data_IF_729314417595
#
_entry.id   IF_729314417595
#
_cell.length_a   1.000
_cell.length_b   1.000
_cell.length_c   1.000
_cell.angle_alpha   90.00
_cell.angle_beta   90.00
_cell.angle_gamma   90.00
#
_symmetry.space_group_name_H-M   'P 1'
#
loop_
_entity.id
_entity.type
_entity.pdbx_description
1 polymer ?
#
# COMPACT_ATOMS: atom_id res chain seq x y z
N UNK A 1 2.25 -14.30 15.07
CA UNK A 1 2.59 -14.04 13.51
C UNK A 1 1.51 -12.86 13.41
N UNK A 2 1.75 -11.47 12.26
CA UNK A 2 0.92 -10.73 12.00
C UNK A 2 -0.08 -11.50 10.91
N UNK A 3 -1.15 -10.96 10.74
CA UNK A 3 -2.38 -11.55 9.54
C UNK A 3 -1.45 -11.30 8.72
N UNK A 4 -1.55 -12.58 7.66
CA UNK A 4 -1.28 -12.09 6.41
C UNK A 4 -1.22 -10.86 5.53
N UNK A 5 -3.11 -10.88 5.72
CA UNK A 5 -3.52 -9.95 5.13
C UNK A 5 -3.30 -8.62 5.60
N UNK A 6 -2.47 -8.48 6.84
CA UNK A 6 -2.47 -6.87 7.52
C UNK A 6 -0.84 -6.76 7.17
N UNK A 7 -0.35 -7.61 6.86
CA UNK A 7 1.29 -7.39 6.24
C UNK A 7 0.94 -7.57 5.04
N UNK A 8 0.61 -7.57 3.94
CA UNK A 8 0.48 -7.61 2.78
C UNK A 8 -0.66 -5.84 2.40
N UNK A 9 -1.84 -5.40 2.96
CA UNK A 9 -2.01 -4.02 3.02
C UNK A 9 -1.20 -3.31 3.86
N UNK A 10 -0.29 -3.28 4.41
CA UNK A 10 0.68 -2.27 5.26
C UNK A 10 1.73 -2.00 3.81
N UNK A 11 2.03 -3.51 2.92
CA UNK A 11 2.89 -3.09 1.97
C UNK A 11 2.49 -2.37 0.81
N UNK A 12 1.42 -2.72 0.85
CA UNK A 12 0.30 -2.46 -0.69
C UNK A 12 0.83 -2.57 -1.70
N UNK A 13 1.90 -3.22 -2.20
CA UNK A 13 2.25 -3.14 -3.54
C UNK A 13 2.90 -5.19 -3.42
N UNK A 14 2.27 -5.74 -4.45
CA UNK A 14 2.89 -7.15 -4.75
C UNK A 14 3.43 -7.47 -5.79
N UNK A 15 4.54 -7.38 -5.94
CA UNK A 15 5.25 -7.62 -7.29
C UNK A 15 5.48 -9.03 -7.72
N UNK A 16 4.55 -8.92 -8.93
CA UNK A 16 4.42 -10.50 -9.64
C UNK A 16 5.54 -10.95 -10.89
N UNK A 17 6.57 -11.50 -10.03
CA UNK A 17 7.57 -11.97 -11.08
C UNK A 17 7.97 -13.35 -11.28
N UNK A 18 7.82 -13.08 -12.87
CA UNK A 18 8.61 -14.24 -14.37
C UNK A 18 9.99 -14.67 -13.68
N UNK A 19 10.18 -15.20 -13.07
CA UNK A 19 11.79 -16.07 -13.38
C UNK A 19 12.25 -17.24 -14.51
N UNK A 20 13.50 -16.48 -14.94
CA UNK A 20 13.73 -17.48 -15.99
C UNK A 20 15.02 -18.19 -15.79
N UNK A 21 15.81 -18.30 -15.09
CA UNK A 21 16.80 -18.80 -14.20
C UNK A 21 16.73 -18.68 -12.87
N UNK A 22 17.01 -19.72 -11.83
CA UNK A 22 16.77 -19.73 -10.62
C UNK A 22 18.02 -18.85 -10.15
N UNK A 23 19.23 -18.56 -10.80
CA UNK A 23 20.47 -17.55 -10.31
C UNK A 23 19.67 -16.16 -10.31
N UNK A 24 18.73 -15.48 -11.02
CA UNK A 24 18.62 -14.36 -11.11
C UNK A 24 16.87 -14.26 -9.48
N UNK A 25 17.27 -15.15 -8.99
CA UNK A 25 16.28 -15.20 -7.82
C UNK A 25 17.22 -14.46 -6.36
N UNK A 26 17.76 -14.79 -5.80
CA UNK A 26 18.77 -13.99 -5.01
C UNK A 26 19.23 -12.53 -4.94
N UNK A 27 19.95 -12.46 -6.32
CA UNK A 27 19.94 -11.34 -6.34
C UNK A 27 18.90 -10.10 -6.77
N UNK A 28 17.65 -10.42 -7.54
CA UNK A 28 16.25 -10.11 -7.29
C UNK A 28 15.61 -9.46 -5.74
N UNK A 29 15.49 -10.95 -5.03
CA UNK A 29 15.04 -10.86 -3.77
C UNK A 29 15.75 -9.93 -2.70
N UNK A 30 17.21 -9.30 -3.07
CA UNK A 30 18.08 -8.00 -2.76
C UNK A 30 17.76 -6.95 -2.86
N UNK A 31 17.38 -7.01 -4.57
CA UNK A 31 16.48 -5.56 -4.82
C UNK A 31 15.67 -4.99 -4.32
N UNK A 32 14.49 -6.36 -4.20
CA UNK A 32 13.49 -5.62 -4.06
C UNK A 32 13.25 -5.23 -2.58
N UNK A 33 14.14 -5.92 -1.41
CA UNK A 33 14.15 -5.46 -0.24
C UNK A 33 15.06 -4.27 0.03
N UNK A 34 16.04 -4.22 -0.95
CA UNK A 34 16.88 -2.68 -0.80
C UNK A 34 15.85 -1.43 -1.44
N UNK A 35 14.81 -1.90 -2.19
CA UNK A 35 13.81 -1.15 -2.49
C UNK A 35 12.68 -0.63 -1.62
N UNK A 36 12.94 -1.48 -0.20
CA UNK A 36 11.50 -1.53 0.27
C UNK A 36 10.29 -2.04 0.38
N UNK A 37 10.50 -2.95 -0.43
CA UNK A 37 9.43 -4.00 -1.00
C UNK A 37 9.57 -5.48 -0.03
N UNK A 38 9.57 -6.10 0.86
CA UNK A 38 9.66 -6.58 1.49
C UNK A 38 8.73 -8.22 1.26
N UNK A 39 8.04 -8.29 -0.12
CA UNK A 39 7.15 -9.31 -0.99
C UNK A 39 7.57 -9.33 -2.00
N UNK A 40 7.17 -10.91 -2.57
CA UNK A 40 7.46 -11.44 -3.75
C UNK A 40 6.51 -12.32 -4.73
N UNK A 41 5.73 -12.10 -5.43
CA UNK A 41 4.75 -13.08 -6.17
C UNK A 41 5.47 -13.68 -7.51
N UNK A 42 5.94 -15.21 -7.22
CA UNK A 42 6.26 -15.95 -8.23
C UNK A 42 5.93 -16.40 -8.98
N UNK A 43 5.66 -16.34 -10.35
CA UNK A 43 4.85 -17.11 -11.28
C UNK A 43 5.46 -18.23 -11.31
N UNK A 44 4.19 -19.20 -11.33
CA UNK A 44 4.59 -20.98 -10.93
C UNK A 44 4.38 -21.16 -12.51
N UNK A 45 5.36 -20.80 -13.41
CA UNK A 45 4.68 -21.32 -14.89
C UNK A 45 6.18 -22.05 -15.45
N UNK A 46 7.19 -22.19 -14.49
CA UNK A 46 8.40 -22.06 -15.06
C UNK A 46 8.80 -23.28 -14.02
N UNK A 47 10.15 -24.29 -14.25
CA UNK A 47 10.68 -25.18 -13.26
C UNK A 47 11.56 -24.13 -12.09
N UNK A 48 12.30 -22.88 -13.31
CA UNK A 48 12.89 -21.83 -12.65
C UNK A 48 11.89 -21.31 -11.82
N UNK A 49 10.73 -20.88 -11.15
CA UNK A 49 10.19 -20.55 -10.52
C UNK A 49 9.70 -21.35 -9.37
N UNK A 50 10.21 -22.56 -9.14
CA UNK A 50 9.75 -23.23 -7.90
C UNK A 50 11.23 -22.93 -7.43
N UNK A 51 12.42 -23.39 -8.04
CA UNK A 51 13.36 -23.02 -7.28
C UNK A 51 13.59 -21.82 -7.09
N UNK A 52 13.24 -20.93 -7.78
CA UNK A 52 13.75 -19.23 -7.34
C UNK A 52 12.60 -19.05 -5.83
N UNK A 53 11.66 -19.58 -5.68
CA UNK A 53 11.00 -19.73 -4.45
C UNK A 53 11.63 -20.30 -3.45
N UNK A 54 12.10 -21.52 -3.58
CA UNK A 54 13.00 -22.62 -2.98
C UNK A 54 13.91 -21.59 -2.22
N UNK A 55 15.10 -20.82 -2.61
CA UNK A 55 16.21 -20.13 -2.68
C UNK A 55 15.46 -18.74 -2.17
N UNK A 56 15.14 -17.94 -2.50
CA UNK A 56 14.13 -17.09 -1.92
C UNK A 56 13.80 -16.96 -0.48
N UNK A 57 12.81 -18.26 -0.29
CA UNK A 57 12.50 -18.54 0.72
C UNK A 57 13.05 -19.02 2.14
N UNK A 58 14.48 -19.65 1.36
CA UNK A 58 15.41 -19.83 2.65
C UNK A 58 16.82 -19.19 2.73
N UNK A 59 17.00 -18.43 1.81
CA UNK A 59 18.03 -17.25 2.03
C UNK A 59 17.90 -15.91 2.37
N UNK A 60 16.53 -16.12 2.00
CA UNK A 60 15.89 -13.94 2.29
C UNK A 60 14.35 -14.50 3.33
N UNK A 61 15.03 -15.24 4.92
CA UNK A 61 13.64 -14.70 5.61
C UNK A 61 12.36 -13.65 5.97
N UNK A 62 13.30 -12.77 5.63
CA UNK A 62 12.92 -11.16 6.02
C UNK A 62 11.93 -10.68 3.97
N UNK A 63 12.01 -11.77 3.35
CA UNK A 63 11.47 -11.32 2.19
C UNK A 63 9.55 -12.18 2.19
N UNK A 64 8.92 -11.97 2.30
CA UNK A 64 7.53 -12.45 2.35
C UNK A 64 7.60 -13.17 0.96
N UNK A 65 7.68 -14.22 0.34
CA UNK A 65 7.19 -15.08 -0.81
C UNK A 65 6.23 -15.78 -0.99
N UNK A 66 5.89 -15.59 -1.88
CA UNK A 66 4.26 -16.36 -2.28
C UNK A 66 4.54 -17.25 -3.70
N UNK A 67 3.56 -18.09 -4.29
CA UNK A 67 3.59 -18.29 -5.59
C UNK A 67 2.48 -18.07 -6.42
N UNK A 68 2.66 -17.41 -7.46
CA UNK A 68 1.14 -16.91 -8.61
C UNK A 68 1.09 -17.68 -9.77
N UNK A 69 -0.26 -18.03 -10.51
CA UNK A 69 -0.35 -18.72 -11.29
C UNK A 69 -0.67 -20.16 -11.16
N UNK A 70 -0.91 -20.27 -9.74
CA UNK A 70 -1.46 -21.52 -9.55
C UNK A 70 -2.49 -22.32 -10.21
N UNK A 71 -2.57 -23.16 -10.72
CA UNK A 71 -3.90 -23.27 -11.64
C UNK A 71 -4.26 -24.82 -11.32
N UNK A 72 -3.57 -25.80 -10.39
CA UNK A 72 -3.74 -27.17 -9.79
C UNK A 72 -3.16 -27.30 -8.42
N UNK A 73 -3.80 -28.17 -7.73
CA UNK A 73 -3.72 -28.64 -6.31
C UNK A 73 -2.04 -29.40 -6.50
N UNK A 74 -1.65 -29.96 -7.45
CA UNK A 74 0.18 -30.12 -7.68
C UNK A 74 0.55 -28.99 -7.53
N UNK A 75 0.47 -28.20 -8.60
CA UNK A 75 1.25 -26.30 -8.52
C UNK A 75 0.88 -25.94 -7.13
N UNK A 76 -0.09 -26.20 -6.17
CA UNK A 76 0.46 -25.35 -5.14
C UNK A 76 1.05 -26.30 -3.79
N UNK A 77 0.45 -27.52 -4.46
CA UNK A 77 1.92 -28.55 -3.33
C UNK A 77 3.15 -28.46 -3.51
N UNK A 78 3.62 -28.25 -4.67
CA UNK A 78 4.81 -28.47 -5.08
C UNK A 78 4.99 -26.42 -4.76
N UNK A 79 4.40 -25.79 -5.08
CA UNK A 79 4.88 -23.88 -4.33
C UNK A 79 4.71 -23.89 -2.83
N UNK A 80 3.83 -24.88 -2.09
CA UNK A 80 3.84 -24.96 -0.63
C UNK A 80 5.40 -25.53 -0.24
N UNK A 81 5.76 -26.43 -0.99
CA UNK A 81 6.82 -27.20 -0.50
C UNK A 81 8.43 -26.58 -0.90
N UNK A 82 8.45 -25.64 -1.97
CA UNK A 82 9.55 -24.95 -2.14
C UNK A 82 9.50 -23.75 -1.54
N UNK A 83 8.48 -23.79 -0.30
CA UNK A 83 8.29 -22.65 0.80
C UNK A 83 7.59 -21.50 0.65
N UNK A 84 7.01 -21.58 -0.24
CA UNK A 84 5.57 -19.76 -0.34
C UNK A 84 5.03 -20.09 0.89
N UNK A 85 4.45 -18.73 1.14
CA UNK A 85 3.68 -18.82 2.23
C UNK A 85 2.24 -18.32 2.27
N UNK A 86 2.17 -17.89 0.55
CA UNK A 86 0.85 -17.50 0.12
C UNK A 86 0.88 -18.37 -1.04
N UNK A 87 -0.48 -18.18 -1.56
CA UNK A 87 -0.83 -18.73 -2.86
C UNK A 87 -1.80 -18.01 -3.68
N UNK A 88 -1.55 -17.46 -5.21
CA UNK A 88 -2.19 -16.72 -5.75
C UNK A 88 -2.76 -17.46 -7.15
N UNK A 89 -4.02 -17.51 -7.54
CA UNK A 89 -4.82 -17.66 -8.62
C UNK A 89 -5.27 -17.34 -9.45
N UNK A 90 -4.79 -17.01 -10.90
CA UNK A 90 -5.28 -15.81 -12.11
C UNK A 90 -7.09 -16.15 -11.72
N UNK A 91 -7.75 -17.39 -11.37
CA UNK A 91 -9.29 -17.41 -11.18
C UNK A 91 -9.55 -18.54 -10.48
N UNK A 92 -10.53 -18.07 -9.91
CA UNK A 92 -11.31 -19.24 -8.64
C UNK A 92 -11.59 -20.79 -9.21
N UNK A 93 -11.12 -21.83 -8.23
CA UNK A 93 -10.84 -22.92 -8.63
C UNK A 93 -10.97 -23.78 -6.60
N UNK A 94 -12.16 -24.52 -6.81
CA UNK A 94 -12.48 -24.82 -5.91
C UNK A 94 -11.80 -26.28 -5.02
N UNK A 95 -10.90 -26.74 -5.38
CA UNK A 95 -9.82 -27.80 -5.47
C UNK A 95 -8.95 -27.25 -4.90
N UNK A 96 -8.25 -26.11 -5.27
CA UNK A 96 -6.59 -24.92 -5.11
C UNK A 96 -7.31 -24.73 -3.83
N UNK A 97 -8.45 -23.95 -3.61
CA UNK A 97 -8.73 -23.10 -2.51
C UNK A 97 -8.79 -24.15 -0.76
N UNK A 98 -9.93 -25.28 -1.43
CA UNK A 98 -9.97 -26.09 -0.52
C UNK A 98 -8.80 -26.68 0.00
N UNK A 99 -8.07 -27.40 -1.12
CA UNK A 99 -6.67 -27.73 -0.87
C UNK A 99 -5.62 -26.84 -0.04
N UNK A 100 -5.53 -25.13 0.17
CA UNK A 100 -4.78 -24.47 0.79
C UNK A 100 -5.65 -23.92 2.60
N UNK A 101 -6.59 -24.19 2.21
CA UNK A 101 -7.31 -23.70 3.38
C UNK A 101 -7.27 -25.13 4.53
N UNK A 102 -7.49 -26.29 3.83
CA UNK A 102 -6.85 -27.71 4.99
C UNK A 102 -5.29 -27.53 5.54
N UNK A 103 -4.26 -27.08 4.62
CA UNK A 103 -3.34 -26.74 5.33
C UNK A 103 -2.64 -25.03 5.81
N UNK A 104 -3.91 -24.81 6.27
CA UNK A 104 -3.46 -23.53 6.63
C UNK A 104 -2.63 -22.28 5.69
N UNK A 105 -2.61 -23.01 4.22
CA UNK A 105 -2.15 -21.55 4.11
C UNK A 105 -2.77 -20.57 2.71
N UNK A 106 -2.94 -19.44 3.31
CA UNK A 106 -3.52 -17.89 2.60
C UNK A 106 -3.30 -18.31 1.40
N UNK A 107 -5.13 -17.74 0.79
CA UNK A 107 -4.96 -18.32 -0.67
C UNK A 107 -5.83 -16.79 -1.31
N UNK A 108 -5.59 -16.03 -2.14
CA UNK A 108 -6.06 -15.14 -2.91
C UNK A 108 -6.53 -15.52 -4.73
N UNK A 109 -7.44 -16.39 -4.27
CA UNK A 109 -7.77 -16.69 -6.00
C UNK A 109 -8.66 -15.17 -6.96
N UNK A 110 -8.57 -15.38 -7.68
CA UNK A 110 -8.69 -14.48 -8.99
C UNK A 110 -10.19 -14.91 -9.19
N UNK A 111 -11.15 -13.50 -8.93
CA UNK A 111 -12.45 -13.68 -9.54
C UNK A 111 -12.46 -11.87 -10.30
N UNK A 112 -13.11 -12.13 -11.26
CA UNK A 112 -14.14 -10.84 -12.06
C UNK A 112 -15.44 -10.46 -11.42
N UNK A 113 -16.06 -11.45 -11.18
CA UNK A 113 -17.71 -11.06 -11.49
C UNK A 113 -18.42 -11.39 -9.71
N UNK A 114 -19.37 -11.33 -9.71
CA UNK A 114 -20.21 -11.81 -8.40
C UNK A 114 -20.57 -13.25 -8.32
N UNK A 115 -20.65 -14.03 -9.44
CA UNK A 115 -20.57 -15.35 -9.13
C UNK A 115 -19.75 -16.23 -8.22
N UNK A 116 -18.02 -15.91 -9.16
CA UNK A 116 -16.68 -16.14 -8.03
C UNK A 116 -16.61 -16.04 -7.06
N UNK A 117 -17.07 -14.30 -6.72
CA UNK A 117 -16.96 -13.87 -5.17
C UNK A 117 -17.60 -14.39 -4.03
N UNK A 118 -19.23 -14.85 -4.79
CA UNK A 118 -20.21 -15.73 -3.87
C UNK A 118 -19.62 -16.95 -3.81
N UNK A 119 -18.66 -17.61 -4.79
CA UNK A 119 -17.91 -18.93 -4.44
C UNK A 119 -17.21 -18.76 -3.69
N UNK A 120 -16.16 -17.92 -3.39
CA UNK A 120 -15.12 -17.88 -2.69
C UNK A 120 -15.44 -17.57 -1.52
N UNK A 121 -16.71 -15.87 -1.06
CA UNK A 121 -16.93 -16.04 0.31
C UNK A 121 -17.75 -17.28 0.72
N UNK A 122 -18.57 -18.73 0.10
CA UNK A 122 -18.56 -19.67 0.52
C UNK A 122 -17.80 -20.70 1.40
N UNK A 123 -16.33 -20.18 0.91
CA UNK A 123 -15.33 -21.04 1.38
C UNK A 123 -14.77 -20.47 2.36
N UNK A 124 -15.81 -18.94 3.04
CA UNK A 124 -14.81 -17.78 4.02
C UNK A 124 -13.74 -17.03 3.54
N UNK A 125 -13.35 -16.92 2.70
CA UNK A 125 -12.28 -16.00 2.02
C UNK A 125 -13.06 -14.64 2.05
N UNK A 126 -11.99 -13.68 2.61
CA UNK A 126 -12.08 -12.13 2.93
C UNK A 126 -11.60 -11.45 1.78
N UNK A 127 -10.67 -11.44 1.39
CA UNK A 127 -9.69 -11.27 0.62
C UNK A 127 -9.26 -11.91 -0.81
N UNK A 128 -9.42 -11.07 -2.27
CA UNK A 128 -9.60 -11.71 -3.44
C UNK A 128 -9.05 -11.21 -4.43
N UNK A 129 -8.09 -11.71 -5.30
CA UNK A 129 -7.39 -11.40 -6.47
C UNK A 129 -8.59 -10.87 -7.13
N UNK A 130 -8.51 -9.64 -7.54
CA UNK A 130 -9.25 -9.16 -9.09
C UNK A 130 -8.20 -8.72 -10.32
N UNK A 131 -9.06 -9.75 -11.55
CA UNK A 131 -8.13 -10.05 -12.41
C UNK A 131 -8.83 -10.65 -13.81
N UNK A 132 -8.40 -9.93 -14.77
CA UNK A 132 -7.87 -9.11 -15.41
C UNK A 132 -8.22 -7.55 -14.70
N UNK A 133 -7.43 -6.63 -13.83
CA UNK A 133 -8.31 -5.79 -13.58
C UNK A 133 -8.67 -4.48 -14.44
N UNK A 134 -7.76 -4.04 -15.24
CA UNK A 134 -8.18 -2.94 -16.32
C UNK A 134 -9.02 -3.48 -16.97
N UNK A 135 -8.88 -4.46 -17.31
CA UNK A 135 -9.63 -5.59 -18.64
C UNK A 135 -11.00 -5.59 -18.04
N UNK A 136 -11.56 -5.92 -17.06
CA UNK A 136 -12.48 -6.39 -16.33
C UNK A 136 -13.17 -5.02 -15.69
N UNK A 137 -12.93 -3.93 -16.58
CA UNK A 137 -13.75 -2.46 -15.90
C UNK A 137 -13.23 -2.15 -14.76
N UNK A 138 -12.07 -2.24 -14.27
CA UNK A 138 -11.25 -1.59 -13.33
C UNK A 138 -11.99 -1.07 -12.23
N UNK A 139 -11.56 0.14 -11.58
CA UNK A 139 -12.15 0.49 -10.37
C UNK A 139 -13.21 0.57 -10.15
N UNK A 140 -14.08 0.97 -11.75
CA UNK A 140 -15.37 1.03 -11.55
C UNK A 140 -16.27 -0.17 -11.15
N UNK A 141 -15.85 -1.32 -11.99
CA UNK A 141 -16.22 -2.19 -11.42
C UNK A 141 -15.99 -2.75 -10.23
N UNK A 142 -14.73 -2.83 -9.38
CA UNK A 142 -14.72 -2.64 -7.82
C UNK A 142 -15.46 -1.75 -7.15
N UNK A 143 -15.76 -0.66 -7.41
CA UNK A 143 -16.26 0.04 -6.91
C UNK A 143 -18.10 -0.49 -6.70
N UNK A 144 -18.67 -0.68 -8.36
CA UNK A 144 -19.96 -1.42 -8.41
C UNK A 144 -20.18 -2.94 -7.45
N UNK A 145 -18.81 -3.62 -7.56
CA UNK A 145 -18.93 -5.27 -6.53
C UNK A 145 -18.51 -4.52 -5.10
N UNK A 146 -18.25 -3.82 -4.37
CA UNK A 146 -17.84 -3.01 -3.04
C UNK A 146 -19.01 -2.95 -2.59
N UNK A 147 -20.36 -2.64 -3.14
CA UNK A 147 -21.37 -2.28 -2.95
C UNK A 147 -22.23 -3.10 -1.62
N UNK A 148 -22.76 -4.65 -2.95
CA UNK A 148 -23.28 -5.61 -1.92
C UNK A 148 -22.15 -6.74 -1.46
N UNK A 149 -20.94 -6.46 -1.64
CA UNK A 149 -19.97 -7.37 -0.75
C UNK A 149 -18.79 -6.35 -0.22
N UNK A 150 -19.38 -5.58 1.14
CA UNK A 150 -18.72 -4.48 1.92
C UNK A 150 -17.57 -5.39 2.35
N UNK A 151 -17.58 -6.66 3.06
CA UNK A 151 -16.56 -7.25 3.60
C UNK A 151 -15.14 -7.94 2.95
N UNK A 152 -15.73 -7.89 1.58
CA UNK A 152 -14.59 -7.90 1.34
C UNK A 152 -13.51 -7.04 0.68
N UNK A 153 -12.53 -7.39 0.89
CA UNK A 153 -11.14 -6.49 0.58
C UNK A 153 -10.83 -7.39 -1.12
N UNK A 154 -9.60 -6.59 -1.84
CA UNK A 154 -9.28 -6.75 -3.18
C UNK A 154 -7.82 -7.01 -3.07
N UNK A 155 -7.19 -7.48 -3.89
CA UNK A 155 -6.30 -7.33 -4.76
C UNK A 155 -5.97 -7.20 -6.10
N UNK A 156 -6.21 -5.97 -7.09
CA UNK A 156 -6.56 -5.99 -8.50
C UNK A 156 -5.26 -5.84 -8.83
N UNK A 157 -5.01 -7.18 -10.02
CA UNK A 157 -3.77 -7.34 -10.77
C UNK A 157 -4.15 -7.11 -12.32
N UNK A 158 -3.43 -6.62 -13.22
CA UNK A 158 -3.08 -6.63 -14.84
C UNK A 158 -3.44 -5.01 -14.87
N UNK A 159 -2.39 -4.70 -15.55
CA UNK A 159 -2.83 -3.10 -16.19
C UNK A 159 -2.47 -2.35 -15.33
N UNK A 160 -2.09 -2.94 -14.26
CA UNK A 160 -2.09 -1.42 -13.10
C UNK A 160 -0.35 -1.06 -13.30
N UNK A 161 -0.07 -0.02 -13.09
CA UNK A 161 1.06 0.55 -13.06
C UNK A 161 1.46 2.05 -12.48
N UNK A 162 2.38 2.90 -12.43
CA UNK A 162 2.21 4.33 -12.31
C UNK A 162 1.27 5.31 -12.27
N UNK A 163 1.00 5.45 -13.73
CA UNK A 163 -0.19 5.75 -14.44
C UNK A 163 -1.72 5.94 -13.39
N UNK A 164 -2.01 4.61 -12.82
CA UNK A 164 -3.47 4.38 -12.08
C UNK A 164 -3.19 3.91 -10.94
N UNK A 165 -1.99 3.38 -9.95
CA UNK A 165 -1.82 3.07 -8.67
C UNK A 165 -2.86 3.63 -7.70
N UNK A 166 -2.97 5.19 -8.39
CA UNK A 166 -3.08 6.02 -7.09
C UNK A 166 -4.85 5.87 -7.24
N UNK A 167 -5.68 5.47 -8.13
CA UNK A 167 -6.78 5.20 -8.66
C UNK A 167 -7.54 4.42 -7.51
N UNK A 168 -6.52 3.08 -7.71
CA UNK A 168 -6.92 1.66 -6.71
C UNK A 168 -6.49 2.15 -5.37
N UNK A 169 -5.15 2.10 -5.28
CA UNK A 169 -4.49 2.05 -3.86
C UNK A 169 -5.48 2.80 -2.52
N UNK A 170 -5.98 3.78 -3.18
CA UNK A 170 -6.66 5.14 -2.00
C UNK A 170 -8.04 4.17 -1.68
N UNK A 171 -8.51 3.25 -2.31
CA UNK A 171 -10.03 2.57 -2.06
C UNK A 171 -9.61 1.37 -1.05
N UNK A 172 -10.56 1.65 0.02
CA UNK A 172 -10.72 0.69 1.19
C UNK A 172 -10.65 -0.70 1.71
N UNK A 173 -11.37 -0.80 0.68
CA UNK A 173 -11.38 -2.10 0.00
C UNK A 173 -9.85 -2.68 -1.39
N UNK A 174 -8.68 -2.17 -1.13
CA UNK A 174 -8.02 -2.65 -1.76
C UNK A 174 -6.61 -2.67 -0.72
N UNK A 175 -6.24 -4.00 -0.71
CA UNK A 175 -4.99 -4.24 0.07
C UNK A 175 -3.94 -3.88 -0.42
N UNK A 176 -3.69 -4.33 -1.39
CA UNK A 176 -2.53 -4.24 -2.20
C UNK A 176 -3.02 -4.21 -3.34
N UNK A 177 -1.55 -3.55 -4.37
CA UNK A 177 -1.88 -3.83 -6.00
C UNK A 177 -1.00 -4.47 -6.55
N UNK A 178 -1.24 -5.85 -7.42
CA UNK A 178 -0.17 -6.57 -8.13
C UNK A 178 -0.02 -5.94 -9.28
N UNK A 179 1.80 -6.31 -9.51
CA UNK A 179 1.95 -5.28 -10.68
C UNK A 179 3.69 -5.80 -11.25
N UNK A 180 3.94 -5.66 -12.66
CA UNK A 180 4.87 -6.03 -12.73
C UNK A 180 6.51 -4.81 -12.91
N UNK A 181 5.69 -3.57 -13.41
CA UNK A 181 6.62 -2.64 -13.99
C UNK A 181 7.67 -1.91 -13.53
N UNK A 182 8.12 -2.46 -12.27
CA UNK A 182 9.51 -2.85 -11.16
C UNK A 182 10.28 -4.22 -11.41
N UNK A 183 9.65 -4.84 -11.87
CA UNK A 183 10.54 -6.64 -11.93
C UNK A 183 10.34 -6.84 -13.56
N UNK A 184 10.60 -6.16 -14.53
CA UNK A 184 9.82 -6.60 -15.96
C UNK A 184 11.01 -7.33 -16.50
N UNK A 185 10.65 -8.67 -17.39
CA UNK A 185 11.83 -9.75 -17.57
C UNK A 185 13.12 -8.90 -17.77
N UNK A 186 12.86 -7.79 -18.78
CA UNK A 186 14.33 -7.50 -19.34
C UNK A 186 14.97 -6.76 -18.72
N UNK A 187 14.79 -6.40 -17.06
CA UNK A 187 15.43 -5.62 -15.89
C UNK A 187 16.34 -6.88 -15.30
N UNK A 188 15.39 -7.71 -15.01
CA UNK A 188 15.78 -9.43 -14.80
C UNK A 188 17.03 -10.19 -15.54
N UNK A 189 16.42 -10.01 -16.61
CA UNK A 189 17.42 -10.59 -18.02
C UNK A 189 18.57 -10.36 -18.28
N UNK A 190 18.66 -8.66 -18.20
CA UNK A 190 19.96 -7.86 -17.78
C UNK A 190 20.74 -7.84 -16.72
N UNK A 191 20.40 -8.47 -15.59
CA UNK A 191 20.55 -8.40 -14.18
C UNK A 191 20.84 -6.59 -13.62
N UNK A 192 19.72 -5.50 -14.13
CA UNK A 192 19.80 -4.54 -13.47
C UNK A 192 18.67 -4.28 -12.44
N UNK A 193 19.54 -4.82 -11.85
CA UNK A 193 19.16 -5.01 -10.22
C UNK A 193 19.05 -3.67 -9.30
N UNK A 194 19.84 -2.23 -9.51
CA UNK A 194 19.63 -1.10 -8.97
C UNK A 194 18.45 -0.48 -9.46
N UNK A 195 18.45 -0.29 -10.86
CA UNK A 195 16.92 -0.14 -11.71
C UNK A 195 15.56 -0.74 -10.60
N UNK A 196 15.76 -2.08 -10.10
CA UNK A 196 14.78 -2.76 -9.78
C UNK A 196 14.28 -1.86 -8.35
N UNK A 197 15.73 -1.89 -7.84
CA UNK A 197 15.77 -1.33 -6.27
C UNK A 197 15.11 0.18 -6.49
N UNK A 198 15.23 0.97 -7.31
CA UNK A 198 14.73 2.63 -7.99
C UNK A 198 13.50 2.40 -8.21
N UNK A 199 12.86 1.55 -8.84
CA UNK A 199 11.88 1.35 -9.60
C UNK A 199 10.70 0.88 -8.00
N UNK A 200 11.37 -0.13 -7.15
CA UNK A 200 10.33 -0.47 -5.92
C UNK A 200 10.32 0.10 -5.26
N UNK A 201 11.12 1.20 -5.23
CA UNK A 201 11.46 2.32 -3.86
C UNK A 201 10.15 3.64 -4.25
N UNK A 202 10.46 4.07 -5.49
CA UNK A 202 9.06 4.45 -5.89
C UNK A 202 8.11 4.06 -6.26
N UNK A 203 7.46 2.73 -6.68
CA UNK A 203 6.48 2.09 -6.16
C UNK A 203 6.24 2.16 -4.54
N UNK A 204 7.09 2.10 -3.41
CA UNK A 204 6.34 2.55 -1.86
C UNK A 204 6.40 3.58 -2.13
N UNK A 205 6.58 4.50 -2.57
CA UNK A 205 6.47 6.15 -1.96
C UNK A 205 5.30 6.36 -2.53
N UNK A 206 4.75 5.56 -4.04
CA UNK A 206 3.15 6.44 -4.57
C UNK A 206 2.54 5.54 -4.04
N UNK A 207 2.59 4.52 -2.92
CA UNK A 207 1.49 3.74 -2.16
C UNK A 207 0.80 4.41 -1.14
N UNK A 208 1.82 5.42 -0.93
CA UNK A 208 1.37 6.10 0.28
C UNK A 208 1.07 7.75 -0.33
N UNK A 209 1.15 8.23 -1.20
CA UNK A 209 0.66 9.58 -2.46
C UNK A 209 1.09 10.65 -0.85
N UNK A 210 2.31 10.53 -0.32
CA UNK A 210 3.05 11.68 0.29
C UNK A 210 2.72 13.05 -1.03
N UNK A 211 2.45 14.20 -0.01
CA UNK A 211 1.97 15.35 -0.87
C UNK A 211 2.23 16.43 0.34
N UNK A 212 2.93 17.48 0.06
CA UNK A 212 2.21 18.67 0.83
C UNK A 212 0.44 18.79 1.15
N UNK A 213 0.28 19.07 2.68
CA UNK A 213 -0.94 19.67 2.55
C UNK A 213 -1.33 20.70 3.24
N UNK A 214 -0.74 21.50 3.91
CA UNK A 214 -0.56 23.01 4.30
C UNK A 214 0.61 23.26 5.24
N UNK A 215 0.59 24.54 5.76
CA UNK A 215 2.58 25.61 6.81
C UNK A 215 1.18 25.60 7.99
N UNK A 216 1.36 25.37 8.98
CA UNK A 216 0.58 25.31 10.30
C UNK A 216 2.08 27.25 10.55
N UNK A 217 1.11 28.26 10.81
CA UNK A 217 1.87 29.14 11.82
C UNK A 217 1.59 29.42 13.28
N UNK A 218 2.57 29.03 13.96
CA UNK A 218 1.82 29.45 15.63
C UNK A 218 2.49 30.80 15.90
N UNK A 219 1.55 31.81 15.26
CA UNK A 219 2.04 33.60 15.88
C UNK A 219 2.15 33.53 17.90
N UNK A 220 2.82 34.70 18.30
CA UNK A 220 2.97 35.02 19.79
C UNK A 220 1.35 35.07 20.15
N UNK A 221 0.53 35.62 19.42
CA UNK A 221 -0.63 35.89 20.17
C UNK A 221 -1.78 36.46 19.21
N UNK A 222 -3.61 36.58 19.57
CA UNK A 222 -4.20 36.88 18.59
C UNK A 222 -3.58 38.04 17.85
N UNK A 223 -3.62 39.09 18.20
CA UNK A 223 -2.87 40.00 17.36
C UNK A 223 -2.47 39.82 16.13
N UNK A 224 -1.12 39.30 16.75
CA UNK A 224 -0.07 39.08 15.65
C UNK A 224 -0.77 37.57 14.55
N UNK A 225 -1.56 37.04 14.86
CA UNK A 225 -2.03 35.68 13.94
C UNK A 225 -3.13 36.65 13.03
N UNK A 226 -3.78 37.72 13.38
CA UNK A 226 -5.23 38.57 12.49
C UNK A 226 -3.91 39.10 12.05
N UNK A 227 -3.01 39.87 12.08
CA UNK A 227 -1.77 40.50 11.49
C UNK A 227 -1.23 39.98 10.36
N UNK A 228 -0.64 38.57 10.59
CA UNK A 228 0.08 37.72 9.92
C UNK A 228 -1.24 37.18 8.66
N UNK A 229 -2.52 36.93 9.08
CA UNK A 229 -3.57 36.49 7.85
C UNK A 229 -3.87 37.36 7.13
N UNK A 230 -4.30 38.83 7.91
CA UNK A 230 -4.30 39.63 6.77
C UNK A 230 -2.86 39.98 5.95
N UNK A 231 -1.85 40.04 6.12
CA UNK A 231 -1.05 40.32 5.73
C UNK A 231 -0.85 39.52 4.35
N UNK A 232 -0.97 37.96 4.17
CA UNK A 232 -0.94 37.19 3.40
C UNK A 232 -1.79 37.22 2.50
N UNK A 233 -3.15 37.17 3.22
CA UNK A 233 -4.06 37.35 2.48
C UNK A 233 -4.79 38.21 1.33
N UNK A 234 -3.78 39.45 1.38
CA UNK A 234 -3.20 40.33 0.22
C UNK A 234 -2.48 38.89 -1.35
N UNK A 235 -2.09 38.17 -0.71
CA UNK A 235 -1.19 37.00 -1.98
C UNK A 235 -2.19 36.16 -1.86
N UNK A 236 -2.95 35.35 -0.60
CA UNK A 236 -3.69 33.67 -0.48
C UNK A 236 -4.62 34.42 -0.13
N UNK A 237 -6.04 33.75 -1.48
CA UNK A 237 -7.51 33.90 -1.69
C UNK A 237 -7.50 32.53 -1.39
N UNK A 238 -9.18 32.39 -1.08
CA UNK A 238 -9.54 33.22 -0.02
C UNK A 238 -9.43 33.11 1.42
N UNK A 239 -9.40 33.95 2.11
CA UNK A 239 -8.90 34.28 3.52
C UNK A 239 -10.62 33.43 4.47
N UNK A 240 -10.18 32.13 5.17
CA UNK A 240 -11.37 31.77 5.77
C UNK A 240 -10.63 32.10 7.90
N UNK A 241 -12.06 32.29 8.03
CA UNK A 241 -11.98 32.09 9.81
C UNK A 241 -12.84 30.54 10.20
N UNK A 242 -11.84 29.74 11.17
CA UNK A 242 -12.07 28.42 11.50
C UNK A 242 -12.37 28.48 13.14
N UNK A 243 -12.48 27.60 13.94
CA UNK A 243 -12.70 27.69 15.43
C UNK A 243 -11.07 28.02 16.36
N UNK A 244 -10.19 27.50 15.62
CA UNK A 244 -9.52 27.53 15.98
C UNK A 244 -8.24 27.76 15.39
N UNK A 245 -8.08 28.56 13.79
CA UNK A 245 -7.16 28.96 13.07
C UNK A 245 -7.68 29.96 11.86
N UNK A 246 -7.35 30.42 11.62
CA UNK A 246 -7.68 30.90 10.37
C UNK A 246 -6.76 30.63 8.93
N UNK A 247 -7.48 31.04 7.83
CA UNK A 247 -6.35 30.27 6.39
C UNK A 247 -6.41 31.11 5.72
N UNK A 248 -5.10 31.13 5.27
CA UNK A 248 -5.17 32.43 4.13
C UNK A 248 -4.67 31.06 2.86
N UNK A 249 -5.48 31.07 1.88
CA UNK A 249 -5.57 29.73 0.92
C UNK A 249 -5.79 28.48 1.51
N UNK A 250 -6.11 27.16 1.20
CA UNK A 250 -6.09 26.12 1.56
C UNK A 250 -4.58 25.71 2.23
N UNK A 251 -3.81 26.39 1.79
CA UNK A 251 -1.99 26.44 2.18
C UNK A 251 -1.45 26.59 3.45
N UNK A 252 -2.20 27.87 3.97
CA UNK A 252 -1.39 28.51 4.78
C UNK A 252 -2.20 28.53 6.08
N UNK A 253 -2.24 28.00 6.91
CA UNK A 253 -2.99 28.19 8.60
C UNK A 253 -2.28 28.84 9.68
N UNK A 254 -2.91 29.38 10.05
CA UNK A 254 -2.96 30.76 10.97
C UNK A 254 -3.03 30.19 12.35
N UNK A 255 -2.28 29.65 13.17
CA UNK A 255 -3.29 29.54 14.82
C UNK A 255 -3.46 30.69 15.02
N UNK A 256 -5.04 30.20 15.83
CA UNK A 256 -5.41 31.66 17.21
C UNK A 256 -4.43 31.12 18.53
N UNK A 257 -3.59 30.27 19.09
CA UNK A 257 -2.95 30.27 19.90
C UNK A 257 -1.73 29.05 19.32
N UNK A 258 -0.92 29.42 19.79
CA UNK A 258 0.40 28.47 19.31
C UNK A 258 -0.63 27.06 20.05
N UNK A 259 0.41 26.03 19.31
CA UNK A 259 0.15 25.04 19.07
C UNK A 259 1.11 23.95 18.89
N UNK A 260 1.76 22.54 18.82
CA UNK A 260 2.72 21.73 18.60
C UNK A 260 4.01 22.18 17.51
N UNK A 261 4.87 22.46 17.87
CA UNK A 261 5.83 23.02 16.64
C UNK A 261 6.68 24.28 17.24
N UNK A 262 7.85 24.91 17.12
CA UNK A 262 8.22 26.05 17.71
C UNK A 262 7.68 27.35 16.99
N UNK A 263 7.69 26.63 15.36
CA UNK A 263 7.44 27.86 14.41
C UNK A 263 6.10 27.71 13.70
N UNK A 264 5.37 26.43 14.15
CA UNK A 264 3.69 25.80 13.85
C UNK A 264 4.22 24.02 13.83
N UNK A 265 3.49 23.91 12.33
CA UNK A 265 3.44 22.68 11.86
C UNK A 265 3.79 22.47 10.16
N UNK A 266 4.05 21.35 9.98
CA UNK A 266 3.90 21.40 7.97
C UNK A 266 2.94 19.75 8.09
N UNK A 267 1.77 19.74 7.27
CA UNK A 267 0.88 19.18 7.53
C UNK A 267 1.00 18.04 5.59
N UNK A 268 1.14 16.78 5.98
CA UNK A 268 1.71 16.05 4.83
C UNK A 268 0.25 15.07 4.40
N UNK A 269 -0.18 15.23 3.27
CA UNK A 269 -1.37 14.20 2.84
C UNK A 269 -1.01 13.09 2.49
N UNK A 270 -1.92 12.00 3.12
CA UNK A 270 -1.52 10.49 2.42
C UNK A 270 -2.78 9.51 2.34
N UNK A 271 -2.73 8.58 1.39
CA UNK A 271 -3.86 8.06 1.09
C UNK A 271 -4.70 7.55 2.54
N UNK A 272 -3.53 7.18 3.13
CA UNK A 272 -3.84 6.34 3.99
C UNK A 272 -3.06 6.11 5.37
N UNK A 273 -3.01 6.77 6.66
CA UNK A 273 -2.36 7.28 8.02
C UNK A 273 -1.95 6.05 7.89
N UNK A 274 -2.44 5.01 8.65
CA UNK A 274 -2.38 3.75 9.37
C UNK A 274 -1.38 3.05 8.48
N UNK A 275 -1.63 2.97 7.22
CA UNK A 275 -0.43 2.43 6.23
C UNK A 275 0.86 2.87 6.17
N UNK A 276 1.04 4.55 6.09
CA UNK A 276 1.87 5.59 6.47
C UNK A 276 2.84 5.48 7.30
N UNK A 277 2.26 5.09 8.66
CA UNK A 277 2.81 4.81 10.15
C UNK A 277 3.87 3.83 9.95
N UNK A 278 3.06 2.81 9.63
CA UNK A 278 3.89 0.98 9.32
C UNK A 278 5.11 1.52 8.57
N UNK A 279 5.04 2.31 7.50
CA UNK A 279 5.91 2.13 6.85
C UNK A 279 7.17 3.63 7.08
N UNK A 280 7.01 4.35 7.80
CA UNK A 280 7.62 5.57 8.43
C UNK A 280 8.52 4.98 9.96
N UNK A 281 7.71 3.70 10.01
CA UNK A 281 8.44 2.94 11.57
C UNK A 281 9.71 2.25 10.90
N UNK A 282 9.87 2.28 9.44
CA UNK A 282 11.30 2.02 9.28
C UNK A 282 12.23 3.12 8.79
N UNK A 283 12.02 3.96 9.47
CA UNK A 283 13.11 5.44 9.21
C UNK A 283 12.99 5.67 10.64
N UNK A 284 12.19 5.01 11.84
CA UNK A 284 12.72 5.93 12.79
C UNK A 284 11.48 6.73 13.39
N UNK A 285 10.53 6.90 12.54
CA UNK A 285 9.32 7.91 12.69
C UNK A 285 8.32 7.42 13.80
N UNK A 286 8.23 7.67 14.63
CA UNK A 286 6.82 7.82 15.33
C UNK A 286 5.65 8.81 15.49
N UNK A 287 4.63 8.17 15.58
CA UNK A 287 3.58 8.96 15.65
C UNK A 287 3.36 9.44 17.52
N UNK A 288 2.57 10.83 17.40
CA UNK A 288 1.91 11.15 18.73
C UNK A 288 0.66 10.85 18.99
N UNK A 289 0.69 9.42 19.79
CA UNK A 289 -0.64 9.10 19.73
C UNK A 289 -1.87 9.44 20.42
N UNK A 290 -1.51 10.54 21.22
CA UNK A 290 -2.56 11.46 22.20
C UNK A 290 -3.29 12.29 21.01
N UNK A 291 -2.65 12.46 19.75
CA UNK A 291 -2.98 13.63 19.05
C UNK A 291 -3.70 13.12 18.06
N UNK A 292 -4.50 11.87 18.18
CA UNK A 292 -4.96 11.33 16.55
C UNK A 292 -6.83 11.32 17.05
N UNK A 293 -7.18 12.08 15.35
CA UNK A 293 -8.24 12.53 15.10
C UNK A 293 -8.61 11.46 14.69
N UNK A 294 -10.09 10.61 14.99
CA UNK A 294 -10.76 9.85 13.78
C UNK A 294 -12.22 10.01 12.91
N UNK A 295 -11.68 9.95 12.16
CA UNK A 295 -14.01 9.90 11.77
C UNK A 295 -14.84 9.22 12.29
N UNK A 296 -15.59 9.24 11.57
CA UNK A 296 -17.03 8.14 11.88
C UNK A 296 -17.00 6.98 11.96
N UNK A 297 -15.75 6.15 11.28
CA UNK A 297 -15.79 4.85 10.62
C UNK A 297 -14.42 4.50 11.52
N UNK A 298 -14.46 5.77 12.46
CA UNK A 298 -12.99 4.80 13.04
C UNK A 298 -11.92 4.90 12.85
N UNK A 299 -11.72 5.63 11.11
CA UNK A 299 -9.97 5.68 10.65
C UNK A 299 -8.92 7.09 11.06
N UNK A 300 -7.98 7.04 10.98
CA UNK A 300 -6.99 8.15 11.47
C UNK A 300 -7.71 9.23 10.28
N UNK A 301 -7.82 10.39 10.33
CA UNK A 301 -7.86 11.85 9.65
C UNK A 301 -6.50 12.58 9.89
N UNK A 302 -5.90 12.58 11.32
CA UNK A 302 -4.98 13.58 11.55
C UNK A 302 -4.43 12.52 12.32
N UNK A 303 -2.51 12.81 12.42
CA UNK A 303 -1.89 12.44 13.79
C UNK A 303 -1.18 13.39 13.45
N UNK A 304 -0.19 13.51 14.69
CA UNK A 304 0.98 14.12 14.83
C UNK A 304 2.08 13.46 14.95
N UNK A 305 3.64 13.59 14.34
CA UNK A 305 4.66 12.87 14.78
C UNK A 305 5.23 13.26 15.86
N UNK A 306 5.93 12.61 16.78
CA UNK A 306 6.99 13.19 17.91
C UNK A 306 7.57 13.57 17.35
N UNK A 307 8.89 14.08 16.12
CA UNK A 307 9.89 14.80 16.07
C UNK A 307 9.68 15.84 15.40
N UNK A 308 10.03 16.68 16.11
CA UNK A 308 10.22 18.76 15.12
C UNK A 308 11.07 18.32 13.67
N UNK A 309 11.01 18.81 12.20
CA UNK A 309 12.01 19.23 11.27
C UNK A 309 11.71 20.57 11.11
N UNK A 310 13.12 20.94 11.53
CA UNK A 310 13.29 22.45 11.63
C UNK A 310 12.68 23.60 12.34
N UNK A 311 11.88 23.02 13.64
CA UNK A 311 11.33 23.86 14.40
C UNK A 311 9.81 23.85 14.17
N UNK A 312 9.74 23.29 13.07
CA UNK A 312 8.00 22.45 12.91
C UNK A 312 7.38 21.22 13.10
N UNK A 313 6.49 21.24 13.68
CA UNK A 313 5.86 20.03 14.25
C UNK A 313 5.48 19.04 12.44
N UNK A 314 5.18 17.74 12.15
CA UNK A 314 4.71 17.49 11.44
C UNK A 314 3.68 16.60 11.98
N UNK A 315 2.25 16.52 10.65
CA UNK A 315 1.51 15.58 11.01
C UNK A 315 0.95 15.22 9.59
N UNK A 316 0.61 13.78 9.65
CA UNK A 316 -0.22 13.09 8.46
C UNK A 316 -1.51 13.77 8.59
N UNK A 317 -2.17 14.35 7.03
CA UNK A 317 -3.54 14.73 6.94
C UNK A 317 -4.16 13.19 6.16
N UNK A 318 -5.11 12.54 6.43
CA UNK A 318 -5.89 11.46 5.23
C UNK A 318 -6.52 12.49 4.25
N UNK A 319 -5.97 12.24 3.08
CA UNK A 319 -6.46 12.59 2.28
C UNK A 319 -7.81 12.21 1.84
N UNK A 320 -9.15 12.84 1.12
CA UNK A 320 -10.30 12.78 0.67
C UNK A 320 -11.02 12.10 -0.21
#
# INVERSE_FOLDING_TARGET
MADMHETIRNIGIVPVIKIDSPDQALPLGKALLAGGLPVAEITFRTAAGEEGIRILSSQLPQLLVGAGTITSVEAARRAIDAGAKFIVSPGYSDDVVEYCLQRNVTIYPGVNNPSEIQSAMRRGLSVLKFFPAEASGGVDMLDALSGPFPTLSFMPTGGIGMHNLASYIRKPYIVACGGSWMVKSDLINQGRWDEITRLSREAVAAVHGFSFAHMGVNPSDTEEASNITMALGVFLQPVTEGTTSFFASEHIEIMKQPFLGTHGHIGIRTWDIERALEYLKNFGVEADEATGRRDAKGRLTVIYLKDEVGGFALHLLRAK
#
